data_IF_655373041338
#
_entry.id   IF_655373041338
#
_cell.length_a   1.000
_cell.length_b   1.000
_cell.length_c   1.000
_cell.angle_alpha   90.00
_cell.angle_beta   90.00
_cell.angle_gamma   90.00
#
_symmetry.space_group_name_H-M   'P 1'
#
loop_
_entity.id
_entity.type
_entity.pdbx_description
1 polymer ?
#
# COMPACT_ATOMS: atom_id res chain seq x y z
N UNK A 1 22.10 -16.17 13.33
CA UNK A 1 21.75 -15.25 13.70
C UNK A 1 19.58 -15.52 13.87
N UNK A 2 18.75 -15.23 14.97
CA UNK A 2 17.71 -15.36 14.88
C UNK A 2 17.00 -14.84 14.10
N UNK A 3 15.86 -15.52 13.37
CA UNK A 3 14.69 -15.47 12.14
C UNK A 3 14.12 -14.00 12.99
N UNK A 4 13.53 -13.23 11.94
CA UNK A 4 12.53 -12.21 12.36
C UNK A 4 11.37 -13.03 11.78
N UNK A 5 10.41 -13.08 13.18
CA UNK A 5 8.66 -13.69 13.52
C UNK A 5 7.80 -13.64 12.83
N UNK A 6 7.31 -13.64 12.17
CA UNK A 6 6.60 -13.14 11.24
C UNK A 6 4.72 -13.33 11.74
N UNK A 7 3.99 -12.60 11.94
CA UNK A 7 2.57 -12.73 12.09
C UNK A 7 1.75 -11.87 10.73
N UNK A 8 1.24 -12.62 9.95
CA UNK A 8 -0.22 -11.86 8.69
C UNK A 8 -1.46 -11.66 9.48
N UNK A 9 -1.50 -10.65 9.19
CA UNK A 9 -3.15 -10.10 9.07
C UNK A 9 -4.04 -10.21 8.35
N UNK A 10 -4.74 -11.11 8.08
CA UNK A 10 -5.52 -11.74 6.44
C UNK A 10 -4.75 -12.73 5.87
N UNK A 11 -5.64 -13.00 5.19
CA UNK A 11 -5.47 -14.80 4.13
C UNK A 11 -6.22 -15.13 3.24
N UNK A 12 -6.21 -13.97 2.06
CA UNK A 12 -6.44 -14.02 1.12
C UNK A 12 -5.11 -13.14 -0.01
N UNK A 13 -5.55 -13.15 -1.28
CA UNK A 13 -4.46 -12.81 -2.10
C UNK A 13 -3.71 -11.33 -1.41
N UNK A 14 -3.18 -10.74 -0.92
CA UNK A 14 -2.02 -10.02 -0.72
C UNK A 14 -1.48 -10.26 0.05
N UNK A 15 -1.92 -11.62 1.22
CA UNK A 15 -1.55 -12.78 2.53
C UNK A 15 -0.69 -13.49 1.80
N UNK A 16 -1.27 -13.96 0.70
CA UNK A 16 -0.05 -15.09 -0.48
C UNK A 16 0.93 -14.64 -0.56
N UNK A 17 0.39 -13.18 -1.37
CA UNK A 17 2.04 -12.30 -1.83
C UNK A 17 3.33 -12.37 -0.82
N UNK A 18 2.94 -11.93 0.47
CA UNK A 18 3.79 -11.52 1.65
C UNK A 18 4.37 -13.11 1.95
N UNK A 19 3.53 -14.22 2.19
CA UNK A 19 4.08 -15.21 2.37
C UNK A 19 4.95 -15.89 1.10
N UNK A 20 4.56 -15.90 -0.02
CA UNK A 20 6.07 -16.16 -1.51
C UNK A 20 6.95 -15.12 -1.17
N UNK A 21 6.98 -13.90 -0.60
CA UNK A 21 8.09 -12.86 -0.09
C UNK A 21 9.03 -13.74 0.75
N UNK A 22 8.17 -14.01 1.84
CA UNK A 22 9.17 -14.22 3.13
C UNK A 22 9.96 -15.83 2.70
N UNK A 23 9.05 -16.79 1.78
CA UNK A 23 9.43 -17.65 1.70
C UNK A 23 10.78 -18.10 1.07
N UNK A 24 11.18 -16.94 0.66
CA UNK A 24 12.60 -16.19 -0.11
C UNK A 24 13.48 -15.19 0.49
N UNK A 25 13.16 -15.60 1.93
CA UNK A 25 13.79 -14.19 2.87
C UNK A 25 14.30 -15.11 3.98
N UNK A 26 15.84 -15.50 3.68
CA UNK A 26 16.53 -16.83 5.42
C UNK A 26 16.07 -16.07 6.61
N UNK A 27 16.11 -14.74 6.98
CA UNK A 27 16.28 -13.85 7.74
C UNK A 27 14.44 -14.02 8.58
N UNK A 28 13.56 -13.91 7.88
CA UNK A 28 12.36 -14.27 8.35
C UNK A 28 11.87 -15.85 8.15
N UNK A 29 10.80 -15.59 8.99
CA UNK A 29 9.80 -16.89 9.21
C UNK A 29 8.20 -16.62 9.57
N UNK A 30 7.56 -17.17 8.65
CA UNK A 30 5.88 -16.99 9.11
C UNK A 30 5.70 -17.70 10.04
N UNK A 31 5.35 -17.36 10.83
CA UNK A 31 4.76 -18.13 12.30
C UNK A 31 3.42 -18.10 12.83
N UNK A 32 2.64 -16.82 12.24
CA UNK A 32 1.40 -16.70 12.64
C UNK A 32 0.13 -16.38 11.51
N UNK A 33 -0.98 -16.44 11.32
CA UNK A 33 -1.71 -16.05 10.23
C UNK A 33 -3.11 -15.82 11.33
N UNK A 34 -3.97 -14.29 10.95
CA UNK A 34 -4.84 -14.27 11.94
C UNK A 34 -5.85 -13.85 11.23
N UNK A 35 -7.03 -14.86 10.89
CA UNK A 35 -8.26 -14.00 9.98
C UNK A 35 -9.77 -14.44 10.65
N UNK A 36 -10.82 -13.71 10.61
CA UNK A 36 -12.02 -14.00 11.69
C UNK A 36 -12.83 -14.93 10.95
N UNK A 37 -12.96 -15.12 9.60
CA UNK A 37 -13.26 -16.57 8.86
C UNK A 37 -12.36 -18.21 9.19
N UNK A 38 -12.78 -19.04 10.12
CA UNK A 38 -11.65 -20.10 10.30
C UNK A 38 -11.88 -20.91 9.45
N UNK A 39 -12.59 -21.02 8.34
CA UNK A 39 -12.06 -21.93 7.56
C UNK A 39 -10.93 -21.47 6.55
N UNK A 40 -11.12 -20.22 6.15
CA UNK A 40 -9.82 -19.61 5.22
C UNK A 40 -8.84 -19.50 6.27
N UNK A 41 -9.01 -19.19 7.41
CA UNK A 41 -7.41 -19.06 8.29
C UNK A 41 -6.92 -20.59 8.37
N UNK A 42 -8.16 -21.15 8.49
CA UNK A 42 -7.41 -22.97 8.75
C UNK A 42 -6.44 -23.54 7.03
N UNK A 43 -7.37 -23.30 6.25
CA UNK A 43 -6.86 -23.42 4.64
C UNK A 43 -5.47 -22.89 4.50
N UNK A 44 -5.78 -21.54 4.79
CA UNK A 44 -3.97 -21.04 4.71
C UNK A 44 -3.04 -21.33 4.85
N UNK A 45 -2.98 -21.60 6.65
CA UNK A 45 -2.16 -22.31 6.57
C UNK A 45 -1.82 -23.69 6.51
N UNK A 46 -2.49 -24.50 5.95
CA UNK A 46 -2.33 -25.32 5.64
C UNK A 46 -1.49 -25.85 4.23
N UNK A 47 -1.85 -24.71 3.43
CA UNK A 47 -1.65 -23.92 1.90
C UNK A 47 -0.07 -23.92 2.34
N UNK A 48 0.30 -23.16 3.26
CA UNK A 48 1.78 -22.26 3.44
C UNK A 48 2.52 -23.00 4.29
N UNK A 49 2.08 -24.16 5.38
CA UNK A 49 2.99 -24.84 6.51
C UNK A 49 3.16 -23.99 7.74
N UNK A 50 2.18 -23.28 8.00
CA UNK A 50 2.06 -21.98 8.73
C UNK A 50 1.56 -22.59 10.37
N UNK A 51 2.26 -22.56 11.20
CA UNK A 51 2.23 -23.67 12.54
C UNK A 51 0.68 -22.94 13.37
N UNK A 52 0.33 -21.50 13.51
CA UNK A 52 -0.33 -20.75 14.07
C UNK A 52 -1.45 -19.93 13.18
N UNK A 53 -2.95 -20.70 13.86
CA UNK A 53 -3.62 -19.49 13.16
C UNK A 53 -4.47 -18.89 14.36
N UNK A 54 -5.38 -17.96 14.24
CA UNK A 54 -6.12 -17.37 14.87
C UNK A 54 -7.02 -16.81 14.10
N UNK A 55 -8.34 -16.74 15.21
CA UNK A 55 -9.83 -15.62 14.04
C UNK A 55 -10.05 -14.23 14.83
N UNK A 56 -8.85 -14.21 15.70
CA UNK A 56 -8.64 -12.32 16.25
C UNK A 56 -7.04 -12.16 16.07
N UNK A 57 -6.39 -11.23 15.74
CA UNK A 57 -5.63 -10.77 15.36
C UNK A 57 -5.32 -10.07 17.11
N UNK A 58 -5.66 -9.49 17.68
CA UNK A 58 -5.54 -9.28 18.68
C UNK A 58 -4.72 -10.26 19.98
N UNK A 59 -5.28 -11.67 19.72
CA UNK A 59 -5.46 -12.63 20.13
C UNK A 59 -3.54 -13.16 19.79
N UNK A 60 -3.83 -13.26 18.47
CA UNK A 60 -2.53 -13.14 17.75
C UNK A 60 -1.58 -12.26 18.27
N UNK A 61 -1.23 -11.16 18.89
CA UNK A 61 -0.55 -10.45 19.19
C UNK A 61 -0.22 -10.49 20.81
N UNK A 62 -1.13 -11.25 21.65
CA UNK A 62 -0.38 -11.63 22.75
C UNK A 62 -0.66 -12.74 22.75
N UNK A 63 -0.38 -13.93 22.20
CA UNK A 63 -0.10 -15.29 22.13
C UNK A 63 1.02 -15.57 21.10
N UNK A 64 0.98 -15.21 20.58
CA UNK A 64 2.05 -15.70 19.30
C UNK A 64 3.57 -14.64 19.34
N UNK A 65 4.31 -15.65 19.62
CA UNK A 65 5.85 -15.03 19.80
C UNK A 65 5.96 -14.35 18.40
N UNK A 66 5.89 -13.50 18.14
CA UNK A 66 6.16 -12.44 17.03
C UNK A 66 6.75 -11.67 16.95
N UNK A 67 7.26 -10.81 16.31
CA UNK A 67 8.50 -9.49 16.48
C UNK A 67 8.02 -8.38 15.08
N UNK A 68 7.24 -8.94 13.81
CA UNK A 68 7.02 -8.50 13.00
C UNK A 68 5.27 -8.39 12.30
N UNK A 69 4.49 -8.21 12.16
CA UNK A 69 3.42 -8.14 11.65
C UNK A 69 3.22 -7.17 9.95
N UNK A 70 3.11 -8.43 9.12
CA UNK A 70 1.79 -8.20 7.78
C UNK A 70 0.84 -7.59 7.71
N UNK A 71 0.13 -6.54 7.64
CA UNK A 71 -1.02 -6.15 7.52
C UNK A 71 -1.86 -6.50 5.80
N UNK A 72 -2.82 -7.25 5.85
CA UNK A 72 -3.29 -7.65 4.21
C UNK A 72 -4.69 -7.91 4.37
N UNK A 73 -5.12 -6.89 4.91
CA UNK A 73 -6.43 -6.74 5.47
C UNK A 73 -7.41 -5.61 4.49
N UNK A 74 -8.37 -5.46 4.53
CA UNK A 74 -9.57 -4.33 3.61
C UNK A 74 -8.59 -2.81 4.29
N UNK A 75 -8.63 -1.89 3.52
CA UNK A 75 -8.01 -0.57 3.50
C UNK A 75 -8.18 0.01 4.86
N UNK A 76 -9.61 0.02 5.17
CA UNK A 76 -10.65 0.41 6.21
C UNK A 76 -10.33 -0.26 7.80
N UNK A 77 -9.27 -0.86 7.59
CA UNK A 77 -8.82 -1.58 9.15
C UNK A 77 -7.53 -1.54 8.94
N UNK A 78 -6.49 -1.05 8.05
CA UNK A 78 -5.29 -0.96 7.82
C UNK A 78 -4.72 0.06 9.70
N UNK A 79 -5.67 0.92 9.86
CA UNK A 79 -5.02 1.39 11.01
C UNK A 79 -4.83 0.67 12.14
N UNK A 80 -6.56 0.71 12.67
CA UNK A 80 -7.01 -0.19 13.76
C UNK A 80 -5.88 -1.28 14.29
N UNK A 81 -5.25 -2.17 12.97
CA UNK A 81 -4.66 -3.31 12.93
C UNK A 81 -3.07 -3.02 13.25
N UNK A 82 -2.86 -1.61 13.04
CA UNK A 82 -1.50 -1.20 12.73
C UNK A 82 -1.50 -0.42 14.57
N UNK A 83 -2.10 -0.05 14.97
CA UNK A 83 -2.25 0.96 15.86
C UNK A 83 -1.92 -0.45 17.17
N UNK A 84 -3.11 -1.47 16.89
CA UNK A 84 -2.53 -2.63 17.84
C UNK A 84 -1.66 -3.29 17.50
N UNK A 85 -0.86 -3.60 16.53
CA UNK A 85 0.32 -3.83 16.76
C UNK A 85 1.48 -3.12 17.30
N UNK A 86 1.67 -1.61 16.66
CA UNK A 86 2.02 -1.08 17.23
C UNK A 86 2.41 -1.23 19.09
N UNK A 87 0.65 -1.23 19.46
CA UNK A 87 0.98 -0.82 21.14
C UNK A 87 1.27 -2.24 21.84
N UNK A 88 1.55 -3.75 21.06
CA UNK A 88 1.75 -4.95 21.19
C UNK A 88 3.11 -4.51 21.27
N UNK A 89 3.80 -3.89 20.80
CA UNK A 89 5.74 -3.76 20.51
C UNK A 89 5.87 -4.35 19.25
N UNK A 90 5.15 -4.20 17.96
CA UNK A 90 5.15 -5.23 16.84
C UNK A 90 5.76 -4.68 15.75
N UNK A 91 6.65 -4.78 15.14
CA UNK A 91 7.09 -3.97 13.63
C UNK A 91 5.83 -3.97 12.64
N UNK A 92 5.66 -3.09 11.81
CA UNK A 92 4.82 -3.62 10.82
C UNK A 92 4.89 -3.15 9.47
N UNK A 93 4.41 -4.28 8.52
CA UNK A 93 4.39 -3.49 7.19
C UNK A 93 2.70 -3.71 7.00
N UNK A 94 2.49 -2.69 6.56
CA UNK A 94 1.39 -2.46 5.91
C UNK A 94 1.14 -2.10 4.30
N UNK A 95 -0.05 -2.96 4.01
CA UNK A 95 -0.17 -3.42 2.77
C UNK A 95 -0.70 -1.53 1.57
N UNK A 96 -0.51 -1.23 0.88
CA UNK A 96 -1.25 0.12 0.39
C UNK A 96 -2.60 0.18 0.05
N UNK A 97 -3.85 0.90 -0.04
CA UNK A 97 -3.08 2.13 0.84
C UNK A 97 -2.73 2.06 2.03
N UNK A 98 -1.60 3.05 2.42
CA UNK A 98 -1.39 2.91 3.80
C UNK A 98 -2.76 3.43 5.13
N UNK A 99 -3.48 4.00 4.73
CA UNK A 99 -4.87 4.25 5.26
C UNK A 99 -5.86 5.09 4.14
N UNK A 100 -6.76 5.11 4.55
CA UNK A 100 -8.49 5.93 3.84
C UNK A 100 -8.51 6.83 3.88
N UNK A 101 -7.66 7.83 5.06
CA UNK A 101 -7.59 8.99 5.19
C UNK A 101 -6.35 9.22 5.39
N UNK A 102 -5.94 10.80 5.61
CA UNK A 102 -4.87 11.43 6.12
C UNK A 102 -4.74 11.45 7.13
N UNK A 103 -5.62 11.73 7.95
CA UNK A 103 -6.06 11.87 9.81
C UNK A 103 -5.28 10.77 9.92
N UNK A 104 -6.04 9.62 9.65
CA UNK A 104 -5.88 7.93 10.08
C UNK A 104 -4.31 7.71 9.45
N UNK A 105 -3.70 7.74 8.36
CA UNK A 105 -2.55 7.62 8.28
C UNK A 105 -1.34 7.84 8.59
N UNK A 106 -1.39 9.41 9.50
CA UNK A 106 -0.67 10.41 10.43
C UNK A 106 -0.55 10.00 11.80
N UNK A 107 -2.11 9.36 11.94
CA UNK A 107 -2.32 8.55 13.35
C UNK A 107 -1.38 7.56 13.22
N UNK A 108 -1.43 6.48 12.49
CA UNK A 108 -0.38 5.14 12.64
C UNK A 108 0.84 5.74 12.35
N UNK A 109 1.34 6.57 11.81
CA UNK A 109 3.00 7.08 12.14
C UNK A 109 3.39 7.46 13.17
N UNK A 110 2.31 8.29 13.87
CA UNK A 110 2.56 9.03 15.46
C UNK A 110 2.66 7.69 16.41
N UNK A 111 1.63 7.03 15.96
CA UNK A 111 1.52 5.27 17.06
C UNK A 111 2.82 4.70 17.05
N UNK A 112 3.45 4.33 15.96
CA UNK A 112 4.35 3.46 15.76
C UNK A 112 5.69 4.40 16.41
N UNK A 113 5.86 5.64 15.78
CA UNK A 113 7.27 6.15 16.45
C UNK A 113 6.90 6.36 18.08
N UNK A 114 5.75 6.66 18.31
CA UNK A 114 5.60 6.82 20.41
C UNK A 114 6.06 5.39 20.99
N UNK A 115 5.42 4.20 20.14
CA UNK A 115 5.90 2.83 20.99
C UNK A 115 7.31 2.18 20.23
N UNK A 116 8.08 3.16 19.49
CA UNK A 116 9.85 2.73 18.92
C UNK A 116 9.61 1.93 17.96
N UNK A 117 8.27 1.31 17.04
CA UNK A 117 8.21 0.29 16.49
C UNK A 117 8.37 0.45 14.65
N UNK A 118 8.87 0.18 14.24
CA UNK A 118 9.33 0.53 12.93
C UNK A 118 8.02 0.41 12.02
N UNK A 119 7.37 1.19 11.09
CA UNK A 119 6.06 1.40 10.50
C UNK A 119 6.80 1.37 8.21
N UNK A 120 7.02 0.35 8.03
CA UNK A 120 6.48 -0.18 6.54
C UNK A 120 5.52 0.19 5.53
N UNK A 121 5.33 1.07 4.44
CA UNK A 121 4.60 1.15 3.76
C UNK A 121 4.63 0.48 2.07
N UNK A 122 4.17 -0.38 2.18
CA UNK A 122 4.35 -2.21 1.45
C UNK A 122 4.05 -1.19 -0.29
N UNK A 123 4.97 -0.35 -0.93
CA UNK A 123 4.67 0.04 -1.94
C UNK A 123 5.85 -1.13 -2.77
N UNK A 124 5.53 -1.76 -3.55
CA UNK A 124 6.38 -2.98 -4.22
C UNK A 124 6.83 -1.98 -5.60
N UNK A 125 6.52 -1.38 -6.14
CA UNK A 125 6.73 -0.59 -7.10
C UNK A 125 8.07 0.29 -6.74
N UNK A 126 8.61 0.70 -6.01
CA UNK A 126 9.60 1.02 -5.59
C UNK A 126 10.94 0.13 -5.52
N UNK A 127 10.98 -1.21 -5.10
CA UNK A 127 11.57 -2.11 -5.58
C UNK A 127 11.57 -2.90 -6.44
N UNK A 128 10.56 -2.79 -7.74
CA UNK A 128 10.86 -3.56 -8.90
C UNK A 128 12.30 -3.49 -9.50
N UNK A 129 13.05 -4.90 -9.58
CA UNK A 129 13.91 -4.66 -10.13
C UNK A 129 14.26 -3.37 -11.45
N UNK A 130 13.20 -3.92 -12.23
CA UNK A 130 13.11 -2.96 -13.84
C UNK A 130 12.94 -1.40 -13.20
N UNK A 131 12.31 -0.62 -12.46
CA UNK A 131 11.84 0.29 -12.19
C UNK A 131 13.21 1.13 -11.06
N UNK A 132 13.94 -0.01 -10.51
CA UNK A 132 15.10 0.86 -9.82
C UNK A 132 16.43 0.86 -10.95
N UNK A 133 16.46 0.13 -12.01
CA UNK A 133 17.42 0.29 -13.13
C UNK A 133 16.81 1.09 -14.03
N UNK A 134 15.96 1.49 -14.17
CA UNK A 134 15.29 2.93 -14.85
C UNK A 134 15.70 4.47 -14.29
N UNK A 135 15.54 3.96 -12.61
CA UNK A 135 16.03 5.28 -11.75
C UNK A 135 17.82 5.24 -12.12
N UNK A 136 18.34 4.25 -11.98
CA UNK A 136 19.85 4.37 -12.36
C UNK A 136 20.05 4.52 -13.40
N UNK A 137 19.61 4.26 -14.28
CA UNK A 137 20.32 4.26 -16.10
C UNK A 137 20.30 6.23 -15.84
N UNK A 138 18.92 6.45 -15.22
CA UNK A 138 18.64 8.40 -15.84
C UNK A 138 19.57 8.99 -14.61
N UNK A 139 20.29 8.20 -13.56
CA UNK A 139 21.13 8.72 -12.73
C UNK A 139 22.58 8.66 -13.30
N UNK A 140 22.24 7.78 -14.03
CA UNK A 140 23.91 7.52 -14.53
C UNK A 140 24.01 8.70 -15.51
N UNK A 141 23.16 9.45 -16.21
CA UNK A 141 23.26 10.66 -17.16
C UNK A 141 22.87 10.27 -18.72
N UNK A 142 22.25 9.26 -18.95
CA UNK A 142 22.20 8.62 -20.30
C UNK A 142 20.83 9.09 -20.69
N UNK A 143 19.98 10.13 -19.87
CA UNK A 143 19.17 10.55 -20.70
C UNK A 143 19.07 11.97 -20.57
N UNK A 144 19.74 12.78 -19.59
CA UNK A 144 20.16 13.72 -19.25
C UNK A 144 19.10 14.57 -17.97
N UNK A 145 18.69 15.33 -18.47
CA UNK A 145 18.03 16.35 -17.62
C UNK A 145 16.29 15.70 -17.83
N UNK A 146 15.84 14.60 -16.69
CA UNK A 146 14.35 14.17 -16.53
C UNK A 146 13.56 15.38 -16.98
N UNK A 147 12.93 16.09 -17.71
CA UNK A 147 12.25 17.03 -17.85
C UNK A 147 10.60 16.42 -17.40
N UNK A 148 9.77 15.66 -17.78
CA UNK A 148 8.61 15.11 -17.22
C UNK A 148 8.39 13.06 -17.27
N UNK A 149 7.79 12.64 -16.58
CA UNK A 149 7.24 11.52 -16.10
C UNK A 149 5.86 10.88 -16.39
N UNK A 150 5.65 9.86 -17.33
CA UNK A 150 4.51 9.26 -17.16
C UNK A 150 4.27 8.69 -16.80
N UNK A 151 3.85 7.59 -15.93
CA UNK A 151 3.28 6.34 -15.32
C UNK A 151 1.76 6.37 -14.81
N UNK A 152 1.32 4.84 -15.49
CA UNK A 152 0.07 4.48 -15.34
C UNK A 152 0.16 2.79 -14.90
N UNK A 153 -0.70 2.83 -14.29
CA UNK A 153 -1.39 1.32 -13.79
C UNK A 153 -2.71 1.41 -14.39
N UNK A 154 -3.09 -0.05 -15.16
CA UNK A 154 -4.21 -0.68 -15.70
C UNK A 154 -4.11 -1.69 -15.18
N UNK A 155 -5.51 -2.34 -15.00
CA UNK A 155 -6.29 -3.51 -14.66
C UNK A 155 -7.90 -3.96 -14.80
N UNK A 156 -8.28 -4.99 -15.12
CA UNK A 156 -9.62 -5.44 -15.52
C UNK A 156 -10.47 -4.79 -14.91
N UNK A 157 -9.92 -4.36 -13.48
CA UNK A 157 -11.11 -4.03 -12.16
C UNK A 157 -10.64 -4.73 -11.20
N UNK A 158 -11.01 -4.61 -9.98
CA UNK A 158 -10.39 -5.67 -8.71
C UNK A 158 -12.11 -6.77 -8.43
N UNK A 159 -11.76 -8.63 -8.06
CA UNK A 159 -12.82 -8.94 -7.72
C UNK A 159 -12.95 -8.78 -6.31
N UNK A 160 -12.30 -7.74 -5.62
CA UNK A 160 -12.68 -8.07 -4.10
C UNK A 160 -14.37 -6.69 -3.78
N UNK A 161 -14.82 -7.29 -3.10
CA UNK A 161 -15.94 -6.51 -3.04
C UNK A 161 -15.80 -5.29 -2.17
N UNK A 162 -14.58 -5.03 -1.63
CA UNK A 162 -14.27 -3.96 -0.47
C UNK A 162 -14.06 -2.64 -1.08
N UNK A 163 -12.86 -3.21 -2.69
CA UNK A 163 -12.67 -2.43 -3.45
C UNK A 163 -13.50 -1.24 -4.11
N UNK A 164 -14.64 -2.03 -4.30
CA UNK A 164 -15.90 -1.54 -5.12
C UNK A 164 -16.71 -0.19 -4.11
N UNK A 165 -16.89 0.16 -2.17
CA UNK A 165 -17.60 1.04 -1.87
C UNK A 165 -16.37 1.56 -1.30
N UNK A 166 -16.67 2.87 -1.13
CA UNK A 166 -16.14 4.01 -1.09
C UNK A 166 -16.10 3.76 0.76
N UNK A 167 -16.55 3.36 1.65
CA UNK A 167 -16.49 2.92 3.22
C UNK A 167 -15.75 2.41 3.16
N UNK A 168 -15.09 1.13 2.79
CA UNK A 168 -13.84 0.22 2.91
C UNK A 168 -12.75 0.82 1.98
N UNK A 169 -12.72 1.30 0.80
CA UNK A 169 -11.32 1.51 0.36
C UNK A 169 -11.04 2.86 0.13
N UNK A 170 -11.61 3.61 0.90
CA UNK A 170 -11.19 5.10 0.86
C UNK A 170 -11.07 5.94 -0.39
N UNK A 171 -11.52 5.54 -1.13
CA UNK A 171 -11.46 5.98 -3.13
C UNK A 171 -11.17 4.30 -4.55
N UNK A 172 -11.38 5.05 -5.53
CA UNK A 172 -11.75 4.24 -6.50
C UNK A 172 -10.16 3.87 -7.42
N UNK A 173 -10.21 4.37 -8.47
CA UNK A 173 -8.83 3.44 -9.11
C UNK A 173 -8.14 4.40 -8.97
N UNK A 174 -8.24 5.39 -8.41
CA UNK A 174 -6.72 6.42 -7.73
C UNK A 174 -6.32 6.05 -6.69
N UNK A 175 -7.21 5.51 -5.88
CA UNK A 175 -6.60 5.36 -4.58
C UNK A 175 -5.94 3.74 -4.85
N UNK A 176 -6.72 3.28 -5.27
CA UNK A 176 -6.52 1.36 -5.46
C UNK A 176 -4.75 1.31 -6.50
N UNK A 177 -4.88 2.01 -7.82
CA UNK A 177 -4.05 2.68 -8.70
C UNK A 177 -2.75 3.34 -9.01
N UNK A 178 -3.52 4.70 -9.33
CA UNK A 178 -2.93 5.89 -9.01
C UNK A 178 -1.91 5.76 -7.93
N UNK A 179 -1.83 5.01 -6.35
CA UNK A 179 -1.03 5.78 -5.52
C UNK A 179 0.34 4.76 -6.26
N UNK A 180 0.86 3.74 -6.94
CA UNK A 180 1.77 3.25 -7.14
C UNK A 180 2.62 4.17 -8.48
N UNK A 181 2.18 4.88 -9.52
CA UNK A 181 2.87 5.65 -10.23
C UNK A 181 2.80 7.31 -9.37
N UNK A 182 2.05 7.37 -8.57
CA UNK A 182 2.43 8.32 -8.09
C UNK A 182 3.54 8.28 -6.77
N UNK A 183 3.58 7.23 -6.42
CA UNK A 183 4.82 6.89 -5.01
C UNK A 183 5.80 6.73 -5.80
N UNK A 184 5.90 5.84 -7.34
CA UNK A 184 7.23 5.99 -7.80
C UNK A 184 7.33 7.90 -8.73
N UNK A 185 7.18 8.62 -8.83
CA UNK A 185 6.75 9.33 -9.22
C UNK A 185 7.85 10.32 -8.44
N UNK A 186 7.59 10.34 -7.08
CA UNK A 186 7.70 11.30 -5.76
C UNK A 186 9.15 10.52 -5.57
N UNK A 187 8.95 9.06 -5.31
CA UNK A 187 10.62 8.86 -5.09
C UNK A 187 11.46 8.35 -6.27
N UNK A 188 11.04 8.26 -7.52
CA UNK A 188 11.93 8.70 -8.77
C UNK A 188 12.54 10.05 -9.03
N UNK A 189 11.95 10.85 -8.81
CA UNK A 189 12.45 12.66 -8.15
C UNK A 189 13.07 13.07 -7.43
N UNK A 190 12.63 12.97 -6.27
CA UNK A 190 13.02 12.92 -4.92
C UNK A 190 13.14 14.06 -4.84
N UNK A 191 11.89 15.46 -5.15
CA UNK A 191 11.72 16.75 -5.10
C UNK A 191 10.01 16.77 -4.80
N UNK A 192 9.63 18.14 -4.20
CA UNK A 192 8.52 18.44 -3.47
C UNK A 192 7.41 18.54 -4.42
N UNK A 193 6.17 18.11 -4.32
CA UNK A 193 4.88 18.17 -5.16
C UNK A 193 4.50 19.58 -4.65
N UNK A 194 4.77 20.62 -5.58
CA UNK A 194 4.11 21.77 -5.74
C UNK A 194 2.56 21.98 -5.83
N UNK A 195 1.68 20.75 -6.70
CA UNK A 195 0.66 21.45 -7.41
C UNK A 195 0.50 19.88 -8.17
N UNK A 196 -1.17 19.46 -8.06
CA UNK A 196 -1.60 18.38 -8.34
C UNK A 196 -2.88 18.79 -9.33
N UNK A 197 -3.27 18.42 -9.99
CA UNK A 197 -4.44 18.32 -11.44
C UNK A 197 -5.06 16.77 -11.46
N UNK A 198 -6.38 16.67 -11.54
CA UNK A 198 -7.11 15.63 -11.44
C UNK A 198 -7.86 15.64 -12.41
N UNK A 199 -7.89 14.51 -13.60
CA UNK A 199 -9.54 14.38 -14.32
C UNK A 199 -9.35 13.12 -14.76
N UNK A 200 -11.14 12.79 -14.01
CA UNK A 200 -11.39 11.64 -13.97
C UNK A 200 -12.85 11.53 -15.32
N UNK A 201 -12.85 10.71 -15.66
CA UNK A 201 -13.93 10.25 -16.62
C UNK A 201 -14.81 8.68 -16.43
N UNK A 202 -15.96 9.17 -15.54
CA UNK A 202 -16.73 7.61 -15.26
C UNK A 202 -16.38 7.83 -13.46
N UNK A 203 -17.69 6.94 -13.37
CA UNK A 203 -17.33 7.28 -11.59
C UNK A 203 -19.11 7.56 -11.53
N UNK A 204 -19.70 6.62 -11.20
CA UNK A 204 -21.66 6.78 -10.55
C UNK A 204 -21.12 7.03 -8.67
N UNK A 205 -22.28 7.73 -8.01
CA UNK A 205 -21.98 8.16 -6.78
C UNK A 205 -21.51 6.60 -5.86
N UNK A 206 -21.61 5.58 -6.47
CA UNK A 206 -21.19 4.64 -5.93
C UNK A 206 -19.62 3.74 -6.72
N UNK A 207 -19.30 4.47 -7.40
CA UNK A 207 -18.10 3.58 -8.30
C UNK A 207 -17.03 5.04 -7.48
N UNK A 208 -16.12 4.82 -7.09
CA UNK A 208 -15.64 6.11 -6.49
C UNK A 208 -14.69 7.10 -7.51
N UNK A 209 -15.36 8.21 -7.58
CA UNK A 209 -14.86 9.44 -7.86
C UNK A 209 -14.48 10.45 -7.01
N UNK A 210 -13.35 11.27 -6.91
CA UNK A 210 -13.30 12.17 -5.74
C UNK A 210 -13.82 13.52 -6.19
N UNK A 211 -14.33 13.85 -5.05
CA UNK A 211 -14.93 15.72 -5.67
C UNK A 211 -13.82 16.65 -5.53
N UNK A 212 -13.53 17.09 -6.83
CA UNK A 212 -12.83 18.06 -7.27
C UNK A 212 -13.49 19.81 -6.49
N UNK A 213 -12.18 20.06 -5.41
CA UNK A 213 -12.42 21.45 -4.93
C UNK A 213 -12.29 22.14 -6.16
N UNK A 214 -12.66 23.32 -7.00
CA UNK A 214 -13.01 24.59 -7.99
C UNK A 214 -11.54 24.46 -8.57
N UNK A 215 -11.30 23.95 -9.60
CA UNK A 215 -10.41 24.48 -10.62
C UNK A 215 -10.85 25.85 -11.53
N UNK A 216 -9.93 26.89 -11.34
CA UNK A 216 -10.24 28.25 -11.85
C UNK A 216 -9.05 27.77 -13.67
N UNK A 217 -10.14 27.76 -14.00
CA UNK A 217 -9.34 27.51 -15.43
C UNK A 217 -8.90 29.21 -15.74
N UNK A 218 -7.46 29.72 -16.21
CA UNK A 218 -6.97 30.61 -17.29
C UNK A 218 -5.95 30.19 -17.40
N UNK A 219 -5.05 30.71 -18.66
CA UNK A 219 -3.77 30.95 -18.74
C UNK A 219 -2.86 30.24 -19.23
N UNK A 220 -2.32 29.82 -20.32
CA UNK A 220 -1.17 29.24 -20.85
C UNK A 220 -0.48 30.29 -20.03
N UNK A 221 0.67 29.54 -19.29
CA UNK A 221 1.88 30.19 -18.44
C UNK A 221 3.20 29.07 -18.31
N UNK A 222 3.98 29.53 -19.82
CA UNK A 222 5.54 29.12 -19.41
C UNK A 222 6.58 29.38 -18.29
N UNK A 223 6.35 27.96 -17.20
CA UNK A 223 7.44 28.76 -16.26
C UNK A 223 8.25 27.22 -15.87
N UNK A 224 9.25 27.17 -15.03
CA UNK A 224 10.43 26.37 -15.38
C UNK A 224 10.51 25.00 -14.17
N UNK A 225 10.40 23.88 -14.63
CA UNK A 225 10.68 22.88 -14.10
C UNK A 225 10.16 22.70 -12.61
N UNK A 226 8.45 22.58 -12.89
CA UNK A 226 7.58 21.93 -11.75
C UNK A 226 7.36 20.51 -11.81
N UNK A 227 7.20 19.72 -11.24
CA UNK A 227 6.59 18.01 -11.45
C UNK A 227 5.04 17.60 -11.27
N UNK A 228 4.73 18.03 -12.50
CA UNK A 228 2.88 18.04 -12.79
C UNK A 228 2.51 16.71 -12.59
N UNK A 229 2.05 15.65 -11.87
CA UNK A 229 1.74 14.58 -11.77
C UNK A 229 0.55 14.26 -12.15
N UNK A 230 0.31 13.96 -13.85
CA UNK A 230 -0.87 13.72 -14.62
C UNK A 230 -1.28 11.84 -14.22
N UNK A 231 -1.82 12.28 -14.09
CA UNK A 231 -3.10 10.84 -13.64
C UNK A 231 -4.39 10.52 -14.72
N UNK A 232 -4.08 10.22 -15.97
CA UNK A 232 -5.21 10.08 -16.79
C UNK A 232 -5.31 8.07 -16.78
N UNK A 233 -7.18 8.03 -16.54
CA UNK A 233 -7.50 6.80 -16.68
C UNK A 233 -8.37 7.34 -17.44
N UNK A 234 -8.82 5.85 -18.37
CA UNK A 234 -9.43 5.87 -19.81
C UNK A 234 -10.34 4.35 -18.85
N UNK A 235 -11.59 4.43 -19.19
CA UNK A 235 -12.63 3.32 -18.82
C UNK A 235 -12.09 2.32 -20.04
N UNK A 236 -12.58 1.11 -19.63
CA UNK A 236 -11.83 -0.27 -20.63
C UNK A 236 -14.16 0.05 -20.49
N UNK A 237 -13.96 0.43 -21.93
CA UNK A 237 -15.25 -0.41 -22.75
C UNK A 237 -15.55 -1.82 -22.83
#
# INVERSE_FOLDING_TARGET
>A
MNRVRVGIVGSRFAARIHVDGYKRCPEAEVVAVASPNVDHVRSFIAEHNIPQCYTDYREMFRKADIDLVSVCVPNYLHRDVTISAAEAGKHVICEKPLATSLRDAGEMVEVCEKNGVKLMYAEDWLFSPMLTRAKEICQEGAVGQVLYLKAKETHSGSHSIFAKRLNYCGGGAMIHLGIHPIGFARWFKQKEVVGVSARVSGGGKLTCSIPISKVRTGGRLSLPLRTVVFASLRPIT
#
